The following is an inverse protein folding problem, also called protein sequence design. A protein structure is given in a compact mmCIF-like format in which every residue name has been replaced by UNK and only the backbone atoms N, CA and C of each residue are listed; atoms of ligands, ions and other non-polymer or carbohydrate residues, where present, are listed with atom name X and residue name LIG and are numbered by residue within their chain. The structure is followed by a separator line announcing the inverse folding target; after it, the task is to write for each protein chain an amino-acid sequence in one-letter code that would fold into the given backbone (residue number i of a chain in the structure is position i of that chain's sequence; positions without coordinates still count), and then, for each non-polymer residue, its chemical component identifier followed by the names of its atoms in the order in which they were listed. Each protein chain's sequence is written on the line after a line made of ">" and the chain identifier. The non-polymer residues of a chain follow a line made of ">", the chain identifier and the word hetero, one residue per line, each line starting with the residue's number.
data_IF_685757438702
#
_entry.id   IF_685757438702
#
_cell.length_a   1.000
_cell.length_b   1.000
_cell.length_c   1.000
_cell.angle_alpha   90.00
_cell.angle_beta   90.00
_cell.angle_gamma   90.00
#
_symmetry.space_group_name_H-M   'P 1'
#
loop_
_entity.id
_entity.type
_entity.pdbx_description
1 polymer ?
#
# COMPACT_ATOMS: atom_id res chain seq x y z
N UNK A 1 16.25 -1.21 27.23
CA UNK A 1 15.53 -2.49 27.59
C UNK A 1 15.69 -3.56 26.58
N UNK A 2 15.30 -4.57 27.13
CA UNK A 2 15.52 -6.17 26.82
C UNK A 2 14.47 -6.49 26.46
N UNK A 3 14.15 -7.44 25.15
CA UNK A 3 13.00 -8.38 24.79
C UNK A 3 13.60 -9.28 24.35
N UNK A 4 13.41 -10.48 24.36
CA UNK A 4 13.32 -12.06 23.52
C UNK A 4 13.08 -11.91 22.09
N UNK A 5 11.77 -10.86 21.98
CA UNK A 5 11.93 -10.56 20.31
C UNK A 5 11.62 -8.91 19.99
N UNK A 6 11.94 -8.47 19.26
CA UNK A 6 11.91 -6.85 18.84
C UNK A 6 11.17 -6.54 17.79
N UNK A 7 10.48 -6.77 16.90
CA UNK A 7 9.44 -6.98 15.36
C UNK A 7 9.58 -5.03 15.17
N UNK A 8 9.95 -5.22 13.95
CA UNK A 8 10.54 -3.82 13.40
C UNK A 8 9.33 -3.79 12.19
N UNK A 9 8.80 -3.01 12.37
CA UNK A 9 7.52 -2.65 11.41
C UNK A 9 5.85 -3.47 12.52
N UNK A 10 5.27 -2.31 12.30
CA UNK A 10 3.47 -2.49 12.47
C UNK A 10 3.06 -3.48 11.74
N UNK A 11 2.93 -3.41 10.03
CA UNK A 11 2.16 -3.61 9.51
C UNK A 11 1.76 -5.66 9.66
N UNK A 12 1.13 -6.06 8.29
CA UNK A 12 0.14 -7.25 8.85
C UNK A 12 1.36 -8.66 9.25
N UNK A 13 2.19 -8.46 8.56
CA UNK A 13 3.98 -9.70 8.98
C UNK A 13 3.90 -9.05 10.57
N UNK A 14 4.16 -7.80 10.59
CA UNK A 14 4.82 -7.24 11.73
C UNK A 14 3.66 -7.17 12.99
N UNK A 15 2.18 -7.01 13.53
CA UNK A 15 1.71 -6.85 14.28
C UNK A 15 1.31 -8.80 14.66
N UNK A 16 1.02 -9.53 13.20
CA UNK A 16 1.09 -10.85 13.74
C UNK A 16 2.21 -11.96 14.19
N UNK A 17 3.24 -11.52 13.95
CA UNK A 17 4.52 -12.39 14.65
C UNK A 17 4.49 -11.64 15.56
N UNK A 18 4.59 -10.10 16.00
CA UNK A 18 4.74 -10.10 17.49
C UNK A 18 3.58 -10.72 18.64
N UNK A 19 2.20 -10.74 17.98
CA UNK A 19 1.12 -11.18 18.85
C UNK A 19 1.38 -12.87 19.29
N UNK A 20 1.62 -13.37 17.98
CA UNK A 20 2.30 -15.08 18.09
C UNK A 20 3.40 -15.22 18.86
N UNK A 21 4.17 -14.14 18.75
CA UNK A 21 5.72 -14.07 19.70
C UNK A 21 5.44 -14.42 21.37
N UNK A 22 4.08 -13.49 21.65
CA UNK A 22 4.52 -13.34 22.84
C UNK A 22 2.95 -14.40 23.41
N UNK A 23 2.09 -14.90 22.40
CA UNK A 23 1.26 -16.13 23.06
C UNK A 23 2.14 -17.15 23.35
N UNK A 24 3.61 -17.17 22.37
CA UNK A 24 4.44 -18.82 22.56
C UNK A 24 5.57 -18.51 23.82
N UNK A 25 4.83 -17.25 25.00
CA UNK A 25 5.88 -16.79 26.19
C UNK A 25 6.51 -16.21 26.41
N UNK A 26 7.50 -15.17 25.01
CA UNK A 26 7.99 -14.31 25.00
C UNK A 26 7.72 -13.07 25.44
N UNK A 27 9.16 -12.49 25.59
CA UNK A 27 8.94 -10.62 25.97
C UNK A 27 8.82 -10.01 25.12
N UNK A 28 8.06 -9.09 24.25
CA UNK A 28 7.85 -8.74 22.65
C UNK A 28 7.78 -7.56 22.40
N UNK A 29 8.21 -6.22 22.16
CA UNK A 29 8.35 -5.07 21.22
C UNK A 29 7.82 -5.16 19.82
N UNK A 30 7.03 -4.61 19.47
CA UNK A 30 6.71 -3.84 18.62
C UNK A 30 6.82 -2.47 18.57
N UNK A 31 7.90 -2.31 16.38
CA UNK A 31 8.29 -0.71 16.34
C UNK A 31 7.14 -0.49 15.44
N UNK A 32 6.50 0.68 15.55
CA UNK A 32 6.25 1.52 14.60
C UNK A 32 6.07 2.52 14.21
N UNK A 33 6.95 3.12 13.06
CA UNK A 33 6.76 5.02 12.64
C UNK A 33 5.34 5.76 12.66
N UNK A 34 4.35 5.17 12.04
CA UNK A 34 3.40 5.88 11.97
C UNK A 34 2.60 6.02 12.71
N UNK A 35 2.13 7.62 12.81
CA UNK A 35 1.05 8.11 13.95
C UNK A 35 -0.10 8.79 13.08
N UNK A 36 -1.14 9.23 13.53
CA UNK A 36 -2.30 9.66 13.10
C UNK A 36 -1.83 11.47 13.51
N UNK A 37 -3.07 11.89 12.71
CA UNK A 37 -2.92 12.99 12.63
C UNK A 37 -2.96 14.02 14.14
N UNK A 38 -3.35 13.39 15.32
CA UNK A 38 -3.22 13.07 16.92
C UNK A 38 -2.24 12.97 17.53
N UNK A 39 -1.22 12.58 16.84
CA UNK A 39 0.33 11.94 16.97
C UNK A 39 0.17 10.75 17.65
N UNK A 40 -1.04 10.40 18.03
CA UNK A 40 -1.38 8.39 18.50
C UNK A 40 -0.50 7.49 17.43
N UNK A 41 0.08 6.51 17.89
CA UNK A 41 0.81 5.31 17.07
C UNK A 41 -0.09 4.60 16.20
N UNK A 42 0.04 4.54 14.99
CA UNK A 42 -0.78 3.81 13.84
C UNK A 42 -0.74 2.67 13.19
N UNK A 43 -0.84 1.41 14.11
CA UNK A 43 -0.34 -0.05 13.57
C UNK A 43 -1.57 -0.06 12.13
N UNK A 44 -1.36 -1.94 11.63
CA UNK A 44 -1.80 -2.10 10.20
C UNK A 44 -1.23 -1.71 9.42
N UNK A 45 0.07 -1.08 9.43
CA UNK A 45 1.21 -0.71 7.71
C UNK A 45 0.08 -0.26 6.69
N UNK A 46 0.90 -0.47 5.88
CA UNK A 46 0.07 -0.29 4.46
C UNK A 46 -0.93 -1.02 4.09
N UNK A 47 -1.46 -1.68 4.44
CA UNK A 47 -3.18 -3.02 4.28
C UNK A 47 -3.70 -2.44 4.96
N UNK A 48 -4.01 -2.01 6.15
CA UNK A 48 -4.98 -1.10 6.97
C UNK A 48 -4.94 0.21 6.44
N UNK A 49 -4.08 0.73 6.46
CA UNK A 49 -4.02 2.28 6.82
C UNK A 49 -3.99 3.05 5.56
N UNK A 50 -3.22 2.77 4.45
CA UNK A 50 -3.42 3.20 3.21
C UNK A 50 -3.26 2.51 1.77
N UNK A 51 -3.66 1.22 2.34
CA UNK A 51 -3.82 0.17 1.01
C UNK A 51 -5.32 -0.90 1.05
N UNK A 52 -4.86 -1.96 1.26
CA UNK A 52 -6.42 -2.91 1.13
C UNK A 52 -7.17 -2.35 1.75
N UNK A 53 -7.42 -1.95 2.77
CA UNK A 53 -8.33 -1.73 3.68
C UNK A 53 -9.44 -0.35 3.61
N UNK A 54 -8.76 0.40 3.05
CA UNK A 54 -9.25 1.94 2.50
C UNK A 54 -9.65 1.77 1.06
N UNK A 55 -9.02 0.98 0.61
CA UNK A 55 -9.38 0.51 -1.08
C UNK A 55 -10.75 0.02 -0.98
N UNK A 56 -10.73 -1.27 -0.37
CA UNK A 56 -11.51 -2.00 -0.49
C UNK A 56 -13.30 -1.35 0.26
N UNK A 57 -12.89 -0.76 0.78
CA UNK A 57 -13.91 0.39 1.84
C UNK A 57 -14.43 1.05 0.56
N UNK A 58 -13.57 1.68 -0.41
CA UNK A 58 -14.22 2.82 -1.65
C UNK A 58 -14.57 2.15 -2.53
N UNK A 59 -13.93 0.83 -3.04
CA UNK A 59 -14.71 -0.31 -3.85
C UNK A 59 -16.01 -0.32 -3.31
N UNK A 60 -16.57 -0.99 -2.19
CA UNK A 60 -17.77 -1.22 -2.03
C UNK A 60 -18.61 -0.01 -2.26
N UNK A 61 -18.31 1.30 -1.59
CA UNK A 61 -18.97 2.01 -1.65
C UNK A 61 -19.29 2.88 -3.08
N UNK A 62 -18.65 3.02 -4.18
CA UNK A 62 -18.57 3.11 -5.65
C UNK A 62 -19.26 2.28 -5.81
N UNK A 63 -19.27 0.81 -5.91
CA UNK A 63 -20.18 -0.29 -6.34
C UNK A 63 -21.65 -0.15 -6.09
N UNK A 64 -21.59 0.71 -4.91
CA UNK A 64 -23.08 0.38 -4.36
C UNK A 64 -24.08 2.00 -5.16
N UNK A 65 -23.12 3.00 -5.02
CA UNK A 65 -23.20 3.85 -6.35
C UNK A 65 -23.73 4.10 -7.70
N UNK A 66 -22.83 2.85 -8.22
CA UNK A 66 -22.57 2.80 -9.22
C UNK A 66 -23.99 1.94 -10.10
N UNK A 67 -24.54 0.58 -8.67
CA UNK A 67 -25.37 0.03 -9.29
C UNK A 67 -26.60 0.56 -8.90
N UNK A 68 -27.00 1.77 -8.34
CA UNK A 68 -27.92 2.46 -8.02
C UNK A 68 -28.27 2.89 -9.15
N UNK A 69 -27.09 3.89 -9.59
CA UNK A 69 -27.28 4.69 -10.72
C UNK A 69 -27.47 4.08 -12.46
N UNK A 70 -26.74 2.57 -12.47
CA UNK A 70 -26.91 1.93 -13.53
C UNK A 70 -27.47 0.85 -13.84
N UNK A 71 -27.84 -0.08 -12.26
CA UNK A 71 -28.18 -1.49 -12.56
C UNK A 71 -29.58 -1.80 -11.53
N UNK A 72 -30.14 -0.80 -10.96
CA UNK A 72 -31.60 -0.93 -10.45
C UNK A 72 -32.94 -0.90 -11.63
N UNK A 73 -32.89 0.31 -12.14
CA UNK A 73 -33.80 0.39 -13.14
C UNK A 73 -34.19 -1.70 -13.60
N UNK A 74 -33.01 -2.47 -13.73
CA UNK A 74 -32.90 -4.41 -14.69
C UNK A 74 -34.04 -4.40 -13.70
N UNK A 75 -33.63 -4.43 -12.81
CA UNK A 75 -34.69 -4.84 -11.60
C UNK A 75 -36.03 -4.32 -11.02
N UNK A 76 -36.45 -3.51 -12.28
CA UNK A 76 -37.91 -2.76 -12.09
C UNK A 76 -37.94 -1.61 -10.44
N UNK A 77 -36.44 -1.34 -10.49
CA UNK A 77 -36.55 -0.24 -9.53
C UNK A 77 -36.10 1.22 -9.93
N UNK A 78 -36.87 1.77 -9.60
CA UNK A 78 -36.76 3.61 -10.03
C UNK A 78 -36.63 4.13 -8.81
N UNK A 79 -35.62 4.90 -9.42
CA UNK A 79 -34.25 6.02 -8.09
C UNK A 79 -35.09 6.94 -9.02
N UNK A 80 -35.62 8.08 -8.49
CA UNK A 80 -35.61 9.40 -9.21
C UNK A 80 -34.55 9.89 -9.19
N UNK A 81 -33.69 10.17 -7.92
CA UNK A 81 -32.12 11.16 -7.92
C UNK A 81 -31.82 10.32 -7.21
N UNK A 82 -30.25 10.65 -7.69
CA UNK A 82 -29.04 10.18 -6.70
C UNK A 82 -27.91 11.14 -6.79
N UNK A 83 -27.87 11.50 -5.55
CA UNK A 83 -26.40 12.04 -4.92
C UNK A 83 -25.27 11.80 -4.41
N UNK A 84 -24.33 11.99 -4.47
CA UNK A 84 -22.85 11.45 -4.04
C UNK A 84 -22.77 12.76 -3.03
N UNK A 85 -22.72 11.92 -1.81
CA UNK A 85 -21.60 12.81 -0.77
C UNK A 85 -20.19 12.23 -0.40
N UNK A 86 -19.43 12.76 -1.14
CA UNK A 86 -17.79 12.23 -1.01
C UNK A 86 -17.14 12.51 -0.01
N UNK A 87 -17.92 13.46 0.65
CA UNK A 87 -16.81 13.64 2.10
C UNK A 87 -17.62 12.55 3.25
N UNK A 88 -18.78 12.08 3.12
CA UNK A 88 -19.44 11.51 4.30
C UNK A 88 -18.87 10.09 4.04
N UNK A 89 -18.53 9.43 2.04
CA UNK A 89 -18.21 8.30 1.88
C UNK A 89 -16.35 8.20 2.34
N UNK A 90 -15.52 9.25 2.54
CA UNK A 90 -14.47 9.26 2.92
C UNK A 90 -14.24 8.82 4.47
N UNK A 91 -15.20 9.71 5.17
CA UNK A 91 -15.51 9.65 6.40
C UNK A 91 -15.84 8.19 6.91
N UNK A 92 -16.87 7.24 6.08
CA UNK A 92 -16.92 6.18 6.44
C UNK A 92 -15.59 5.41 6.45
N UNK A 93 -15.06 5.67 5.14
CA UNK A 93 -13.54 4.97 4.91
C UNK A 93 -12.65 4.85 6.00
N UNK A 94 -12.11 6.00 6.64
CA UNK A 94 -11.88 6.93 7.68
C UNK A 94 -12.07 5.46 9.36
N UNK A 95 -13.34 5.57 8.91
CA UNK A 95 -13.72 5.16 10.05
C UNK A 95 -14.01 3.33 10.44
N UNK A 96 -13.86 2.69 9.29
CA UNK A 96 -13.44 1.24 9.04
C UNK A 96 -11.56 1.34 9.28
N UNK A 97 -11.17 1.88 8.77
CA UNK A 97 -9.44 2.00 9.28
C UNK A 97 -9.12 2.35 10.39
N UNK A 98 -9.82 2.99 11.24
CA UNK A 98 -9.44 3.79 12.57
C UNK A 98 -10.14 2.52 13.33
N UNK A 99 -11.24 1.84 12.79
CA UNK A 99 -12.47 0.63 13.86
C UNK A 99 -10.49 -0.11 13.82
N UNK A 100 -10.24 -0.80 12.33
CA UNK A 100 -9.33 -1.79 12.31
C UNK A 100 -8.09 -1.74 13.13
N UNK A 101 -7.29 -0.67 13.18
CA UNK A 101 -6.59 -0.12 13.27
C UNK A 101 -6.43 -0.17 15.15
N UNK A 102 -7.51 0.71 15.59
CA UNK A 102 -7.41 0.45 17.03
C UNK A 102 -7.36 -0.94 17.57
N UNK A 103 -8.43 -1.66 17.03
CA UNK A 103 -8.54 -3.32 17.29
C UNK A 103 -6.97 -4.01 17.50
N UNK A 104 -6.34 -3.69 16.95
CA UNK A 104 -4.15 -3.57 16.75
C UNK A 104 -3.97 -3.50 18.35
N UNK A 105 -3.92 -2.84 18.76
CA UNK A 105 -4.04 -2.09 20.22
C UNK A 105 -3.81 -2.90 21.07
N UNK A 106 -5.54 -3.28 21.12
CA UNK A 106 -5.97 -3.94 21.52
C UNK A 106 -5.88 -5.29 22.03
N UNK A 107 -5.67 -5.91 20.75
CA UNK A 107 -4.43 -7.26 20.90
C UNK A 107 -3.08 -7.02 21.28
N UNK A 108 -2.27 -6.03 21.13
CA UNK A 108 -1.63 -5.76 21.81
C UNK A 108 -1.77 -5.60 23.51
N UNK A 109 -2.21 -5.18 24.11
CA UNK A 109 -3.05 -5.05 25.15
C UNK A 109 -3.12 -6.43 25.76
N UNK A 110 -3.74 -7.10 25.18
CA UNK A 110 -4.31 -8.46 25.94
C UNK A 110 -3.08 -9.64 25.82
N UNK A 111 -2.11 -9.60 24.53
CA UNK A 111 -1.26 -10.35 24.63
C UNK A 111 -0.03 -9.91 25.33
N UNK A 112 -0.37 -9.16 25.83
CA UNK A 112 1.27 -8.19 26.61
C UNK A 112 2.33 -8.01 25.38
N UNK A 113 2.11 -7.43 24.25
CA UNK A 113 2.89 -6.84 23.07
C UNK A 113 3.33 -5.16 23.55
N UNK A 114 4.25 -4.70 23.84
CA UNK A 114 4.89 -3.50 23.92
C UNK A 114 4.92 -3.06 23.01
N UNK A 115 3.88 -1.87 22.56
CA UNK A 115 3.89 -1.03 21.60
C UNK A 115 5.28 0.45 21.40
N UNK A 116 5.99 0.28 21.04
CA UNK A 116 6.88 1.30 20.63
C UNK A 116 6.84 2.21 19.26
N UNK A 117 6.48 3.79 19.66
CA UNK A 117 6.27 4.67 18.60
C UNK A 117 8.25 4.94 18.20
N UNK A 118 8.64 4.76 16.64
CA UNK A 118 9.55 5.88 16.36
C UNK A 118 10.21 4.93 15.13
N UNK A 119 11.11 5.85 14.23
CA UNK A 119 11.60 4.64 13.71
C UNK A 119 12.97 3.61 13.83
N UNK A 120 12.74 2.34 13.61
CA UNK A 120 14.04 1.47 13.99
C UNK A 120 15.21 1.43 12.66
N UNK A 121 16.09 1.19 13.62
CA UNK A 121 17.36 1.13 12.64
C UNK A 121 17.80 -0.52 13.72
N UNK A 122 17.99 -1.53 12.64
CA UNK A 122 18.73 -2.39 13.26
C UNK A 122 20.65 -2.24 13.28
N UNK A 123 21.10 -2.61 14.48
CA UNK A 123 22.05 -1.71 14.35
C UNK A 123 23.21 -3.52 14.74
N UNK A 124 24.53 -3.42 14.76
CA UNK A 124 25.65 -5.01 15.01
C UNK A 124 25.01 -5.13 16.26
N UNK A 125 24.79 -6.86 16.40
CA UNK A 125 24.78 -7.86 17.68
C UNK A 125 23.33 -7.73 18.37
N UNK A 126 22.77 -7.81 17.23
CA UNK A 126 20.78 -7.40 17.85
C UNK A 126 20.11 -6.31 18.11
N UNK A 127 21.45 -5.16 18.46
CA UNK A 127 20.72 -3.66 19.19
C UNK A 127 19.74 -3.00 18.03
N UNK A 128 19.13 -2.61 18.81
CA UNK A 128 18.05 -1.46 17.56
C UNK A 128 17.64 -0.63 18.40
N UNK A 129 18.63 0.79 17.16
CA UNK A 129 17.89 1.98 17.93
C UNK A 129 17.04 2.46 17.28
N UNK A 130 16.00 3.06 18.32
CA UNK A 130 14.46 3.61 18.34
C UNK A 130 14.62 5.11 18.12
N UNK A 131 14.17 6.04 16.96
CA UNK A 131 14.55 7.67 17.01
C UNK A 131 12.67 7.25 17.15
N UNK A 132 12.39 8.44 18.26
CA UNK A 132 10.65 8.61 18.16
C UNK A 132 10.67 10.12 17.58
N UNK A 133 9.47 10.54 17.53
CA UNK A 133 8.86 11.80 16.36
C UNK A 133 9.45 12.71 17.37
N UNK A 134 9.71 12.88 18.73
CA UNK A 134 10.58 13.99 19.28
C UNK A 134 11.76 14.22 18.52
N UNK A 135 12.62 13.25 18.45
CA UNK A 135 13.92 12.88 18.02
C UNK A 135 14.96 12.19 18.87
N UNK A 136 14.19 11.94 19.97
CA UNK A 136 15.05 10.71 21.66
C UNK A 136 15.28 9.61 20.58
N UNK A 137 16.21 9.48 21.05
CA UNK A 137 17.03 7.63 20.78
C UNK A 137 16.80 7.14 21.72
N UNK A 138 16.44 5.89 21.49
CA UNK A 138 16.50 4.82 22.21
C UNK A 138 17.31 3.46 22.02
N UNK A 139 18.01 3.03 22.94
CA UNK A 139 18.58 1.71 22.35
C UNK A 139 17.74 0.66 23.14
N UNK A 140 17.36 -0.18 22.23
CA UNK A 140 16.87 -1.55 23.02
C UNK A 140 17.63 -3.02 22.18
N UNK A 141 18.28 -3.60 23.16
CA UNK A 141 18.59 -5.16 23.18
C UNK A 141 17.79 -6.32 23.20
N UNK A 142 17.60 -6.83 21.81
CA UNK A 142 17.10 -8.05 21.56
C UNK A 142 18.06 -9.69 21.46
N UNK A 143 16.90 -10.47 22.20
CA UNK A 143 17.47 -12.01 21.77
C UNK A 143 17.47 -12.63 20.23
N UNK A 144 16.37 -11.78 19.54
CA UNK A 144 15.80 -12.15 18.25
C UNK A 144 15.00 -10.83 17.50
N UNK A 145 15.31 -10.73 16.14
CA UNK A 145 15.01 -9.34 16.07
C UNK A 145 13.70 -10.03 14.63
N UNK A 146 12.79 -9.51 13.99
CA UNK A 146 12.00 -10.10 13.18
C UNK A 146 11.76 -8.54 12.16
N UNK A 147 12.29 -8.31 10.80
CA UNK A 147 12.56 -7.19 10.45
C UNK A 147 10.96 -6.95 9.23
N UNK A 148 10.37 -6.45 9.14
CA UNK A 148 8.75 -6.45 8.95
C UNK A 148 8.16 -5.04 8.25
N UNK A 149 9.68 -4.39 7.60
CA UNK A 149 9.19 -2.63 7.50
C UNK A 149 8.41 -2.80 6.45
N UNK A 150 7.87 -3.89 5.47
CA UNK A 150 7.34 -3.88 4.08
C UNK A 150 7.50 -2.84 3.09
N UNK A 151 6.34 -2.36 2.68
CA UNK A 151 7.31 -1.62 1.17
C UNK A 151 6.34 -0.55 0.72
N UNK A 152 7.17 0.47 -0.25
CA UNK A 152 6.94 2.00 -0.51
C UNK A 152 6.45 1.67 -1.87
N UNK A 153 5.79 3.05 -2.49
CA UNK A 153 5.44 2.95 -3.71
C UNK A 153 6.63 3.36 -4.65
N UNK A 154 6.51 2.90 -5.72
CA UNK A 154 7.72 3.61 -6.84
C UNK A 154 7.55 4.99 -7.11
N UNK A 155 8.31 5.77 -7.05
CA UNK A 155 8.60 7.34 -7.37
C UNK A 155 9.81 6.96 -8.68
N UNK A 156 8.94 7.70 -9.78
CA UNK A 156 9.50 7.56 -11.25
C UNK A 156 9.58 8.85 -11.34
N UNK A 157 11.04 9.14 -11.92
CA UNK A 157 11.35 10.41 -12.43
C UNK A 157 10.77 11.51 -13.50
N UNK A 158 10.34 10.63 -14.43
CA UNK A 158 9.38 10.90 -15.44
C UNK A 158 7.87 11.76 -15.02
N UNK A 159 7.37 11.16 -13.69
CA UNK A 159 6.19 11.86 -13.15
C UNK A 159 6.10 11.80 -11.67
N UNK A 160 6.91 12.84 -11.54
CA UNK A 160 7.73 13.18 -10.05
C UNK A 160 6.13 13.69 -9.11
N UNK A 161 6.08 13.46 -7.97
CA UNK A 161 4.57 13.61 -7.11
C UNK A 161 4.52 15.29 -7.01
N UNK A 162 3.34 15.38 -7.19
CA UNK A 162 3.04 16.80 -6.60
C UNK A 162 1.77 16.90 -6.36
N UNK A 163 0.97 17.93 -5.91
CA UNK A 163 -0.43 18.52 -5.79
C UNK A 163 -1.65 17.40 -6.69
N UNK A 164 -1.21 17.16 -8.17
CA UNK A 164 -2.34 16.76 -8.56
C UNK A 164 -1.08 15.39 -9.49
N UNK A 165 -0.30 14.37 -8.95
CA UNK A 165 -0.03 13.56 -9.33
C UNK A 165 0.45 13.03 -8.07
N UNK A 166 0.54 11.63 -7.82
CA UNK A 166 0.08 10.97 -6.67
C UNK A 166 0.63 9.46 -7.05
N UNK A 167 0.73 8.58 -5.93
CA UNK A 167 0.85 7.52 -5.26
C UNK A 167 -0.88 7.02 -4.70
N UNK A 168 -0.71 5.56 -4.66
CA UNK A 168 -1.82 5.27 -4.10
C UNK A 168 -2.15 5.46 -3.33
N UNK A 169 -1.18 5.81 -2.29
CA UNK A 169 -1.72 6.60 -0.89
C UNK A 169 -2.64 8.01 -0.90
N UNK A 170 -2.49 9.09 -1.76
CA UNK A 170 -2.72 10.01 -2.18
C UNK A 170 -4.27 10.07 -2.70
N UNK A 171 -4.10 9.22 -3.75
CA UNK A 171 -5.16 8.64 -4.42
C UNK A 171 -6.58 8.29 -3.64
N UNK A 172 -6.56 7.49 -2.55
CA UNK A 172 -7.47 7.74 -1.18
C UNK A 172 -7.65 8.24 -1.01
N UNK A 173 -7.28 9.43 -1.11
CA UNK A 173 -7.70 11.15 -0.44
C UNK A 173 -8.45 12.28 -1.13
N UNK A 174 -8.45 11.59 -2.49
CA UNK A 174 -9.11 12.34 -3.18
C UNK A 174 -10.36 13.33 -2.13
N UNK A 175 -10.51 14.73 -2.26
CA UNK A 175 -11.72 15.73 -1.63
C UNK A 175 -12.71 15.48 -2.46
N UNK A 176 -12.57 15.39 -4.06
CA UNK A 176 -13.27 15.78 -5.14
C UNK A 176 -13.03 14.48 -5.93
N UNK A 177 -14.32 14.30 -6.78
CA UNK A 177 -14.15 13.49 -8.15
C UNK A 177 -13.30 14.33 -9.33
N UNK A 178 -12.49 13.89 -9.51
CA UNK A 178 -11.80 14.50 -10.64
C UNK A 178 -12.70 14.23 -12.01
N UNK A 179 -12.75 14.96 -13.02
CA UNK A 179 -13.46 14.95 -14.05
C UNK A 179 -12.64 13.93 -15.08
N UNK A 180 -11.17 14.41 -15.36
CA UNK A 180 -10.35 13.62 -16.05
C UNK A 180 -9.15 13.11 -15.07
N UNK A 181 -9.07 11.83 -14.67
CA UNK A 181 -8.35 10.45 -14.24
C UNK A 181 -6.94 9.69 -14.94
N UNK A 182 -6.07 10.25 -14.88
CA UNK A 182 -5.19 9.24 -15.45
C UNK A 182 -4.56 8.65 -14.62
N UNK A 183 -4.10 6.65 -14.74
CA UNK A 183 -3.10 5.98 -14.19
C UNK A 183 -2.68 5.73 -15.11
N UNK A 184 -0.87 5.41 -14.43
CA UNK A 184 0.33 5.15 -15.20
C UNK A 184 0.46 3.53 -14.01
N UNK A 185 -0.10 2.88 -15.30
CA UNK A 185 0.23 1.08 -14.50
C UNK A 185 -0.67 0.73 -14.41
N UNK A 186 -1.90 -0.76 -15.30
CA UNK A 186 -2.34 -1.66 -15.41
C UNK A 186 -2.41 -2.48 -14.30
N UNK A 187 -1.69 -2.58 -13.27
CA UNK A 187 -1.52 -3.61 -12.24
C UNK A 187 -2.93 -3.47 -11.24
N UNK A 188 -3.15 -4.18 -10.41
CA UNK A 188 -4.08 -4.47 -9.32
C UNK A 188 -4.34 -3.17 -8.57
N UNK A 189 -3.40 -2.44 -8.55
CA UNK A 189 -3.79 -0.94 -7.71
C UNK A 189 -4.11 0.32 -8.62
N UNK A 190 -3.51 -0.34 -9.70
CA UNK A 190 -4.18 0.90 -10.38
C UNK A 190 -5.32 0.66 -11.25
N UNK A 191 -5.49 -0.33 -11.48
CA UNK A 191 -6.93 -0.69 -11.92
C UNK A 191 -8.20 -0.87 -10.56
N UNK A 192 -8.23 -0.89 -9.49
CA UNK A 192 -8.81 -0.71 -8.71
C UNK A 192 -9.15 0.37 -7.81
N UNK A 193 -8.21 1.45 -8.19
CA UNK A 193 -8.43 2.92 -8.16
C UNK A 193 -8.88 3.76 -8.91
N UNK A 194 -8.59 3.02 -10.07
CA UNK A 194 -9.20 3.54 -11.55
C UNK A 194 -10.47 3.46 -11.30
N UNK A 195 -10.95 2.40 -10.86
CA UNK A 195 -12.39 1.59 -11.18
C UNK A 195 -13.23 2.71 -10.04
N UNK A 196 -12.40 2.81 -9.08
CA UNK A 196 -13.34 3.36 -7.43
C UNK A 196 -13.66 4.45 -8.83
N UNK A 197 -12.99 5.59 -8.86
CA UNK A 197 -13.53 7.22 -9.39
C UNK A 197 -13.70 6.87 -10.58
N UNK A 198 -13.99 6.28 -11.69
CA UNK A 198 -14.74 5.62 -12.52
C UNK A 198 -15.93 5.71 -12.68
N UNK A 199 -16.29 4.57 -11.46
CA UNK A 199 -17.52 4.16 -10.53
C UNK A 199 -18.46 5.99 -9.95
N UNK A 200 -17.45 6.51 -9.54
CA UNK A 200 -17.82 7.60 -9.10
C UNK A 200 -18.20 9.17 -9.93
N UNK A 201 -18.01 9.01 -11.22
CA UNK A 201 -18.37 9.44 -12.44
C UNK A 201 -17.10 10.43 -13.09
N UNK A 202 -15.92 9.58 -12.84
CA UNK A 202 -14.14 10.26 -13.54
C UNK A 202 -14.22 9.59 -14.88
N UNK A 203 -13.82 10.20 -15.95
CA UNK A 203 -13.76 9.26 -17.05
C UNK A 203 -11.75 9.35 -16.78
N UNK A 204 -11.71 8.22 -17.15
CA UNK A 204 -10.41 7.40 -16.61
C UNK A 204 -9.84 6.97 -17.60
N UNK A 205 -8.28 6.96 -18.01
CA UNK A 205 -7.56 6.33 -18.72
C UNK A 205 -6.53 6.21 -17.81
N UNK A 206 -6.13 4.21 -18.19
CA UNK A 206 -5.02 4.12 -17.78
C UNK A 206 -3.76 3.91 -18.58
N UNK A 207 -2.75 4.50 -18.39
CA UNK A 207 -1.70 3.90 -19.79
C UNK A 207 -0.40 2.93 -19.51
N UNK A 208 -0.29 1.55 -19.57
CA UNK A 208 0.40 0.37 -19.24
C UNK A 208 1.61 0.46 -20.57
N UNK A 209 2.56 0.72 -20.12
CA UNK A 209 4.20 0.22 -21.26
C UNK A 209 4.05 -1.35 -21.72
N UNK A 210 3.52 -2.08 -21.07
CA UNK A 210 3.74 -3.29 -21.60
C UNK A 210 2.02 -3.59 -22.41
N UNK A 211 2.30 -4.55 -23.66
CA UNK A 211 1.35 -5.09 -24.49
C UNK A 211 0.44 -6.07 -23.70
N UNK A 212 0.84 -6.47 -22.69
CA UNK A 212 0.13 -7.83 -21.68
C UNK A 212 -0.91 -6.90 -20.77
N UNK A 213 -2.07 -6.97 -20.61
CA UNK A 213 -2.65 -6.71 -19.77
C UNK A 213 -2.74 -7.75 -18.26
N UNK A 214 -2.87 -7.08 -17.17
CA UNK A 214 -2.32 -8.38 -15.82
C UNK A 214 -1.51 -9.52 -16.19
N UNK A 215 -0.33 -9.30 -16.68
CA UNK A 215 0.57 -10.43 -17.57
C UNK A 215 0.83 -11.61 -15.72
N UNK A 216 0.76 -10.85 -14.84
CA UNK A 216 0.59 -12.19 -13.40
C UNK A 216 -0.36 -13.04 -13.47
N UNK A 217 -1.97 -12.19 -14.33
CA UNK A 217 -3.32 -13.43 -14.32
C UNK A 217 -3.14 -14.64 -15.10
N UNK A 218 -3.58 -15.29 -15.13
CA UNK A 218 -4.51 -16.34 -16.24
C UNK A 218 -4.89 -15.49 -17.53
N UNK A 219 -4.48 -15.75 -18.60
CA UNK A 219 -4.82 -14.95 -20.02
C UNK A 219 -6.00 -14.66 -20.25
N UNK A 220 -7.31 -15.73 -19.95
CA UNK A 220 -8.25 -15.88 -20.31
C UNK A 220 -9.47 -14.89 -19.14
N UNK A 221 -8.72 -15.44 -17.94
CA UNK A 221 -9.02 -14.58 -17.09
C UNK A 221 -8.85 -12.68 -16.76
N UNK A 222 -7.89 -13.02 -17.58
CA UNK A 222 -6.95 -11.17 -17.83
C UNK A 222 -7.99 -10.61 -19.12
N UNK A 223 -8.12 -11.32 -20.29
CA UNK A 223 -9.26 -11.26 -21.08
C UNK A 223 -10.47 -10.76 -20.43
N UNK A 224 -11.27 -11.65 -19.56
CA UNK A 224 -12.46 -11.22 -19.03
C UNK A 224 -12.28 -9.99 -18.27
N UNK A 225 -11.47 -9.77 -17.18
CA UNK A 225 -11.18 -8.69 -16.42
C UNK A 225 -11.35 -7.27 -17.16
N UNK A 226 -10.60 -7.32 -18.32
CA UNK A 226 -10.18 -6.25 -19.31
C UNK A 226 -11.30 -5.90 -20.14
N UNK A 227 -12.60 -6.37 -20.57
CA UNK A 227 -13.69 -6.52 -20.89
C UNK A 227 -14.32 -5.88 -20.12
N UNK A 228 -14.57 -6.72 -18.46
CA UNK A 228 -15.41 -5.76 -17.85
C UNK A 228 -15.34 -4.66 -16.93
N UNK A 229 -13.67 -3.86 -17.12
CA UNK A 229 -13.64 -2.74 -16.90
C UNK A 229 -13.68 -1.65 -17.75
N UNK A 230 -13.80 -2.24 -19.13
CA UNK A 230 -14.32 -1.43 -20.27
C UNK A 230 -15.17 -0.87 -20.27
N UNK A 231 -16.06 -2.04 -19.68
CA UNK A 231 -18.03 -1.74 -19.30
C UNK A 231 -17.62 -1.01 -18.67
N UNK A 232 -17.14 -0.59 -17.58
CA UNK A 232 -17.29 0.13 -16.08
C UNK A 232 -16.68 1.13 -16.69
N UNK A 233 -16.26 1.68 -17.90
CA UNK A 233 -15.61 3.06 -18.17
C UNK A 233 -13.98 3.36 -18.42
N UNK A 234 -13.59 2.44 -18.12
CA UNK A 234 -11.71 2.49 -17.93
C UNK A 234 -11.47 2.36 -19.16
N UNK A 235 -10.91 3.48 -19.73
CA UNK A 235 -9.93 3.46 -20.93
C UNK A 235 -8.81 2.98 -20.42
N UNK A 236 -8.35 1.91 -21.07
CA UNK A 236 -6.81 1.13 -20.74
C UNK A 236 -6.61 0.71 -22.00
N UNK A 237 -4.81 1.87 -22.11
CA UNK A 237 -4.23 1.97 -23.07
C UNK A 237 -3.03 0.88 -22.73
N UNK A 238 -3.06 -0.04 -23.84
CA UNK A 238 -1.19 -0.89 -23.62
C UNK A 238 -0.82 -0.47 -24.43
N UNK A 239 0.32 -0.81 -24.66
CA UNK A 239 1.70 -0.19 -25.30
C UNK A 239 2.12 1.13 -25.44
N UNK A 240 1.64 1.89 -24.00
CA UNK A 240 1.26 3.08 -23.95
C UNK A 240 2.36 3.60 -22.72
N UNK A 241 3.71 3.78 -23.52
CA UNK A 241 5.21 4.44 -22.61
C UNK A 241 5.13 6.05 -21.88
N UNK A 242 4.38 5.95 -21.20
CA UNK A 242 4.68 7.43 -20.17
C UNK A 242 6.06 7.60 -20.51
N UNK A 243 6.18 8.94 -21.13
CA UNK A 243 7.96 9.86 -21.73
C UNK A 243 7.58 11.47 -20.16
N UNK A 244 6.64 11.83 -20.24
CA UNK A 244 6.59 12.43 -19.45
C UNK A 244 5.05 12.92 -18.78
N UNK A 245 5.55 13.45 -17.16
CA UNK A 245 4.40 14.12 -16.71
C UNK A 245 4.27 15.43 -16.24
N UNK A 246 3.56 16.51 -16.56
CA UNK A 246 3.94 18.00 -15.85
C UNK A 246 2.81 18.49 -15.40
N UNK A 247 2.78 18.28 -13.91
CA UNK A 247 1.88 19.28 -13.25
C UNK A 247 2.20 20.58 -13.34
N UNK A 248 1.14 21.81 -13.76
CA UNK A 248 1.64 23.31 -14.24
C UNK A 248 0.23 23.54 -12.99
N UNK A 249 -0.18 23.04 -12.15
CA UNK A 249 -0.94 23.35 -11.18
C UNK A 249 -2.36 23.56 -11.31
N UNK A 250 -3.21 23.39 -12.50
CA UNK A 250 -4.23 23.15 -12.74
C UNK A 250 -4.84 21.78 -13.32
N UNK A 251 -3.86 21.41 -14.52
CA UNK A 251 -3.56 19.97 -14.83
C UNK A 251 -2.90 19.43 -15.17
N UNK A 252 -2.47 17.86 -15.34
CA UNK A 252 -1.06 17.34 -15.44
C UNK A 252 -1.36 17.00 -17.03
N UNK A 253 -0.10 17.75 -17.70
CA UNK A 253 0.21 16.92 -18.91
C UNK A 253 0.97 15.74 -19.44
N UNK A 254 0.12 14.50 -19.68
CA UNK A 254 0.93 13.21 -19.44
C UNK A 254 1.46 13.03 -21.38
N UNK A 255 2.57 13.52 -21.45
CA UNK A 255 3.49 12.44 -22.91
C UNK A 255 3.34 10.78 -22.91
N UNK A 256 3.57 10.47 -24.21
CA UNK A 256 3.26 9.11 -24.10
C UNK A 256 3.44 8.27 -25.75
N UNK A 257 4.35 7.49 -25.51
CA UNK A 257 4.60 7.27 -26.74
C UNK A 257 3.88 5.37 -27.14
N UNK A 258 3.38 5.55 -28.29
CA UNK A 258 3.01 4.16 -28.66
C UNK A 258 3.92 3.76 -29.85
N UNK A 259 3.35 2.47 -30.34
CA UNK A 259 3.99 1.82 -31.74
C UNK A 259 3.49 2.99 -32.68
N UNK A 260 2.31 3.73 -32.62
CA UNK A 260 1.77 4.58 -33.82
C UNK A 260 2.73 6.20 -33.82
N UNK A 261 3.12 6.18 -32.53
CA UNK A 261 4.06 7.71 -32.37
C UNK A 261 3.84 8.05 -30.60
N UNK A 262 3.93 9.31 -30.91
CA UNK A 262 3.75 10.33 -29.66
C UNK A 262 2.33 10.45 -29.80
N UNK A 263 1.89 10.67 -28.34
CA UNK A 263 0.59 10.98 -28.05
C UNK A 263 0.66 12.17 -26.20
N UNK A 264 -0.25 12.66 -26.20
CA UNK A 264 -0.71 13.88 -25.13
C UNK A 264 -1.75 14.08 -24.83
N UNK A 265 -2.13 13.26 -22.97
CA UNK A 265 -3.53 14.20 -22.50
C UNK A 265 -3.48 14.61 -21.55
N UNK A 266 -4.58 15.27 -20.90
CA UNK A 266 -4.44 16.21 -19.98
C UNK A 266 -5.74 15.46 -18.98
N UNK A 267 -5.23 15.42 -17.35
CA UNK A 267 -5.92 15.27 -16.71
C UNK A 267 -6.12 16.04 -15.40
N UNK A 268 -7.35 15.78 -14.81
CA UNK A 268 -6.90 16.63 -13.52
C UNK A 268 -6.24 16.04 -12.57
N UNK A 269 -6.31 15.06 -12.23
CA UNK A 269 -5.28 14.09 -11.82
C UNK A 269 -4.71 12.89 -11.88
N UNK A 270 -3.57 12.66 -11.74
CA UNK A 270 -2.48 11.45 -12.55
C UNK A 270 -2.17 10.48 -10.71
N UNK A 271 -2.50 9.21 -10.99
CA UNK A 271 -2.36 7.98 -10.22
C UNK A 271 -0.90 7.47 -10.61
N UNK A 272 0.13 7.67 -10.02
CA UNK A 272 1.42 6.60 -10.70
C UNK A 272 1.18 5.03 -9.54
N UNK A 273 1.26 4.42 -10.14
CA UNK A 273 0.79 3.19 -9.72
C UNK A 273 1.68 1.60 -10.55
N UNK A 274 3.20 2.11 -10.43
CA UNK A 274 4.29 1.76 -11.61
C UNK A 274 4.76 -0.01 -10.69
N UNK A 275 4.18 -0.20 -9.29
CA UNK A 275 4.80 -0.86 -8.27
C UNK A 275 5.57 -0.14 -7.15
N UNK A 276 5.90 -1.66 -6.53
CA UNK A 276 6.29 -1.38 -4.76
C UNK A 276 7.47 -1.91 -4.98
N UNK A 277 8.42 -1.01 -3.68
CA UNK A 277 9.56 -1.13 -3.56
C UNK A 277 9.98 -1.76 -2.20
N UNK A 278 10.76 -2.79 -1.66
CA UNK A 278 11.06 -3.15 -0.29
C UNK A 278 11.72 -1.52 0.61
N UNK A 279 10.91 -1.79 2.14
CA UNK A 279 11.68 -0.40 2.54
C UNK A 279 12.90 -1.12 3.61
N UNK A 280 13.64 -1.41 2.82
CA UNK A 280 14.73 -1.59 3.59
C UNK A 280 15.83 -0.23 3.64
N UNK A 281 16.06 0.91 3.14
CA UNK A 281 16.34 1.93 3.23
C UNK A 281 16.41 2.54 4.90
N UNK A 282 17.57 2.78 5.60
CA UNK A 282 17.54 3.34 6.92
C UNK A 282 17.17 2.58 8.19
N UNK A 283 16.74 0.92 7.42
CA UNK A 283 16.43 0.07 8.48
C UNK A 283 17.81 -0.97 9.24
N UNK A 284 18.94 -0.96 8.14
CA UNK A 284 19.81 -1.41 8.68
C UNK A 284 21.26 -0.59 8.60
N UNK A 285 21.99 -0.85 9.54
CA UNK A 285 22.85 0.01 9.81
C UNK A 285 24.01 -0.68 9.51
N UNK A 286 25.26 -0.16 8.71
CA UNK A 286 25.91 -0.52 7.71
C UNK A 286 26.74 -1.60 8.55
N UNK A 287 26.74 -2.30 9.89
CA UNK A 287 27.32 -2.95 10.65
C UNK A 287 26.64 -4.14 10.75
N UNK A 288 25.24 -4.11 10.55
CA UNK A 288 24.27 -5.24 10.84
C UNK A 288 24.55 -6.37 10.17
N UNK A 289 25.14 -6.28 9.10
CA UNK A 289 25.41 -7.98 8.53
C UNK A 289 24.54 -8.82 8.03
N UNK A 290 23.29 -7.96 7.42
CA UNK A 290 22.08 -8.17 6.99
C UNK A 290 22.61 -8.08 5.14
N UNK A 291 22.64 -9.06 4.56
CA UNK A 291 22.09 -9.00 3.07
C UNK A 291 20.89 -8.68 2.20
N UNK A 292 21.48 -7.50 1.81
CA UNK A 292 20.16 -7.52 0.28
C UNK A 292 20.33 -7.83 -0.53
N UNK A 293 19.52 -8.23 -1.61
CA UNK A 293 19.84 -8.02 -3.06
C UNK A 293 19.70 -7.17 -3.43
N UNK A 294 20.41 -6.92 -5.31
CA UNK A 294 19.87 -5.88 -5.96
C UNK A 294 18.99 -4.71 -6.38
N UNK A 295 17.57 -5.60 -5.95
CA UNK A 295 16.56 -5.05 -5.80
C UNK A 295 15.86 -4.16 -4.26
N UNK A 296 17.25 -4.54 -3.48
CA UNK A 296 16.64 -3.78 -1.94
C UNK A 296 16.17 -4.97 -0.99
N UNK A 297 15.89 -5.96 -1.62
CA UNK A 297 15.05 -7.36 -0.47
C UNK A 297 16.17 -7.38 0.27
N UNK A 298 15.22 -8.27 1.42
CA UNK A 298 16.73 -8.94 2.02
C UNK A 298 16.36 -10.12 2.15
N UNK A 299 17.55 -10.64 2.53
CA UNK A 299 17.83 -12.16 1.59
C UNK A 299 17.42 -13.18 2.96
N UNK A 300 16.84 -14.07 2.84
CA UNK A 300 16.41 -14.80 3.80
C UNK A 300 16.64 -16.44 3.20
N UNK A 301 16.49 -17.42 4.09
CA UNK A 301 16.41 -18.89 4.10
C UNK A 301 15.12 -19.18 4.02
N UNK A 302 14.96 -20.59 3.60
CA UNK A 302 13.42 -21.20 4.11
C UNK A 302 12.88 -20.90 5.39
N UNK A 303 13.10 -20.73 6.51
CA UNK A 303 12.65 -20.38 7.88
C UNK A 303 12.70 -18.79 7.96
N UNK A 304 12.93 -18.04 7.14
CA UNK A 304 12.95 -16.59 7.20
C UNK A 304 14.09 -15.96 7.54
N UNK A 305 15.18 -16.94 8.16
CA UNK A 305 15.96 -16.25 9.05
C UNK A 305 17.44 -15.30 7.96
N UNK A 306 17.51 -14.44 8.14
CA UNK A 306 18.92 -13.80 6.99
C UNK A 306 20.24 -14.49 7.61
N UNK A 307 21.05 -13.59 6.56
CA UNK A 307 22.75 -14.30 7.14
C UNK A 307 23.12 -14.06 7.94
N UNK A 308 22.34 -13.08 9.51
CA UNK A 308 22.76 -13.21 10.82
C UNK A 308 21.67 -13.69 11.75
N UNK A 309 22.42 -14.95 12.49
CA UNK A 309 21.70 -15.71 13.28
C UNK A 309 20.63 -14.93 14.20
N UNK A 310 19.12 -15.24 14.29
CA UNK A 310 18.28 -14.83 15.34
C UNK A 310 17.99 -13.33 14.91
N UNK A 311 17.84 -13.13 13.54
CA UNK A 311 17.58 -12.11 12.65
C UNK A 311 16.88 -12.49 11.52
N UNK A 312 15.65 -12.49 11.59
CA UNK A 312 14.43 -12.79 10.49
C UNK A 312 14.14 -11.74 10.02
N UNK A 313 13.38 -12.18 8.95
CA UNK A 313 12.89 -10.80 7.56
C UNK A 313 11.36 -11.92 6.80
N UNK A 314 10.60 -10.84 7.04
CA UNK A 314 8.96 -11.41 6.25
C UNK A 314 8.34 -10.43 5.98
N UNK A 315 7.49 -10.59 4.95
CA UNK A 315 6.15 -9.82 4.40
C UNK A 315 6.52 -9.11 3.46
N UNK A 316 6.83 -8.28 2.80
CA UNK A 316 6.86 -7.11 1.18
C UNK A 316 8.55 -7.11 1.37
N UNK A 317 9.06 -6.91 2.57
CA UNK A 317 10.80 -7.16 2.65
C UNK A 317 11.34 -8.25 1.90
N UNK A 318 10.77 -9.20 1.87
CA UNK A 318 11.69 -10.11 1.22
C UNK A 318 10.76 -10.62 -0.22
N UNK A 319 12.21 -11.48 -0.53
CA UNK A 319 11.10 -12.52 -2.42
C UNK A 319 9.99 -12.78 -2.05
N UNK A 320 9.24 -12.26 -3.49
CA UNK A 320 7.72 -13.06 -3.63
C UNK A 320 6.95 -12.16 -3.45
N UNK A 321 5.44 -12.20 -3.77
CA UNK A 321 4.89 -11.28 -4.22
C UNK A 321 4.25 -10.69 -2.89
N UNK A 322 3.63 -9.61 -3.26
CA UNK A 322 3.33 -8.45 -2.38
C UNK A 322 2.51 -8.12 -1.54
N UNK A 323 2.12 -8.95 -1.10
CA UNK A 323 0.74 -9.53 -0.32
C UNK A 323 0.67 -9.34 0.86
N UNK A 324 -0.43 -9.03 1.73
CA UNK A 324 -0.56 -8.75 3.26
C UNK A 324 -0.47 -10.71 3.98
N UNK A 325 -0.77 -11.80 3.04
CA UNK A 325 -1.60 -13.02 3.06
C UNK A 325 -0.20 -13.41 2.98
N UNK A 326 1.06 -13.24 2.11
CA UNK A 326 2.19 -13.88 2.41
C UNK A 326 3.12 -13.62 3.88
N UNK A 327 2.95 -12.24 3.82
CA UNK A 327 3.66 -11.79 5.39
C UNK A 327 2.68 -12.65 6.39
N UNK A 328 1.19 -12.71 6.66
CA UNK A 328 0.73 -13.88 7.20
C UNK A 328 1.15 -15.16 7.45
N UNK A 329 1.22 -16.03 6.34
CA UNK A 329 1.73 -17.26 6.28
C UNK A 329 2.88 -17.11 6.46
N UNK A 330 3.73 -16.03 6.21
CA UNK A 330 5.34 -16.18 6.73
C UNK A 330 5.72 -16.51 8.37
N UNK A 331 5.16 -15.86 8.72
CA UNK A 331 5.29 -16.18 10.26
C UNK A 331 4.60 -17.38 10.92
N UNK A 332 4.26 -18.10 10.60
CA UNK A 332 4.14 -19.29 10.71
C UNK A 332 4.87 -20.70 10.43
N UNK A 333 6.46 -20.37 9.66
CA UNK A 333 7.32 -21.37 9.60
C UNK A 333 8.35 -20.84 10.70
#
# INVERSE_FOLDING_TARGET
>A
MNFDVVVIGGGPAGYVAAIKSAQLGKSVACIEKNIDKTGKQKYGGTCLNVGCIPSKALLDSSQRYYDTVKHLSGHGIDVKSVSLDLAKMMDRKDGVVTKLTSGILGLFKVNNVTPIEGTATLLANKAVLVKDSSGKETKIQAENVILASGSQPIEIPIAPWSENITDSTGALEFITVPKKLGVIGAGVIGLELGSVWARLGSQVTVLEALDDFLSMADRQIAKDVNKEFAKQGLDIRLGSKVTSAKDNGKKVIVNYSTSNGEDSLEFDKLIVAVGRRPYSESLLSPDAGIEIDEKGFVIVNEVCETSQAGVYAVGDLVRGPMLAHKGLSLIHI
#
